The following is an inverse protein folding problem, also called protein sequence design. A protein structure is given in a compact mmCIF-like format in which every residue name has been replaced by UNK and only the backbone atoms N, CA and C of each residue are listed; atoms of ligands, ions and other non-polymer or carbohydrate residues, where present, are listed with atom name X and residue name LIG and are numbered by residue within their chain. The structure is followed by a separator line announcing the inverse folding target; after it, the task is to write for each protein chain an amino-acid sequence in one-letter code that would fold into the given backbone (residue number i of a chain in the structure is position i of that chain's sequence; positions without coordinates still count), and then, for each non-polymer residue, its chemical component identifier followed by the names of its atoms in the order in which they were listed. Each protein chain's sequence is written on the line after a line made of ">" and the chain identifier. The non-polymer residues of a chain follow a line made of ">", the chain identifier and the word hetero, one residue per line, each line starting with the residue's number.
data_IF_177663262638
#
_entry.id   IF_177663262638
#
_cell.length_a   1.000
_cell.length_b   1.000
_cell.length_c   1.000
_cell.angle_alpha   90.00
_cell.angle_beta   90.00
_cell.angle_gamma   90.00
#
_symmetry.space_group_name_H-M   'P 1'
#
loop_
_entity.id
_entity.type
_entity.pdbx_description
1 polymer ?
#
# COMPACT_ATOMS: atom_id res chain seq x y z
N UNK A 1 23.93 9.15 -1.99
CA UNK A 1 23.08 8.19 -2.08
C UNK A 1 21.65 7.85 -2.73
N UNK A 2 21.45 6.82 -3.40
CA UNK A 2 20.16 6.44 -3.87
C UNK A 2 19.07 6.12 -2.54
N UNK A 3 18.32 6.67 -2.87
CA UNK A 3 16.99 6.59 -1.92
C UNK A 3 17.35 5.09 -1.50
N UNK A 4 16.86 4.24 -0.14
CA UNK A 4 16.59 2.59 -0.26
C UNK A 4 15.14 2.95 -0.46
N UNK A 5 14.37 2.03 -1.42
CA UNK A 5 13.28 2.06 -1.82
C UNK A 5 12.65 0.89 -1.45
N UNK A 6 12.99 0.68 -0.21
CA UNK A 6 12.27 -0.50 0.66
C UNK A 6 11.49 -0.02 1.59
N UNK A 7 10.16 -0.79 1.73
CA UNK A 7 9.01 -0.83 2.76
C UNK A 7 9.47 -2.00 3.13
N UNK A 8 9.51 -1.75 4.72
CA UNK A 8 9.44 -2.46 6.10
C UNK A 8 7.40 -2.76 6.88
N UNK A 9 7.50 -3.83 7.08
CA UNK A 9 6.34 -3.80 7.62
C UNK A 9 6.55 -4.87 8.93
N UNK A 10 6.00 -4.94 9.99
CA UNK A 10 6.28 -5.77 11.18
C UNK A 10 5.09 -5.53 12.00
N UNK A 11 4.30 -7.00 12.46
CA UNK A 11 3.47 -6.97 14.00
C UNK A 11 3.82 -7.75 14.92
N UNK A 12 3.43 -7.48 16.13
CA UNK A 12 3.33 -8.81 17.06
C UNK A 12 2.38 -9.41 17.16
N UNK A 13 0.92 -9.28 16.37
CA UNK A 13 -0.38 -9.88 16.49
C UNK A 13 -0.70 -10.64 15.35
N UNK A 14 -0.09 -10.43 14.37
CA UNK A 14 -0.19 -10.90 12.38
C UNK A 14 1.07 -11.95 12.18
N UNK A 15 0.45 -13.25 11.66
CA UNK A 15 1.77 -13.61 11.32
C UNK A 15 2.34 -13.42 10.13
N UNK A 16 3.69 -13.35 9.65
CA UNK A 16 4.22 -12.94 8.35
C UNK A 16 3.57 -13.32 7.00
N UNK A 17 3.11 -14.63 6.96
CA UNK A 17 2.13 -14.29 5.81
C UNK A 17 1.54 -13.72 5.50
N UNK A 18 0.55 -13.17 6.35
CA UNK A 18 -0.42 -12.29 6.42
C UNK A 18 -0.17 -11.09 6.08
N UNK A 19 1.34 -10.60 6.76
CA UNK A 19 1.82 -9.27 6.71
C UNK A 19 1.87 -9.08 5.13
N UNK A 20 2.52 -9.99 4.46
CA UNK A 20 3.31 -10.12 3.22
C UNK A 20 1.90 -9.74 2.16
N UNK A 21 0.99 -10.62 2.37
CA UNK A 21 -0.30 -10.78 1.64
C UNK A 21 -0.89 -9.47 1.69
N UNK A 22 -1.12 -8.43 2.85
CA UNK A 22 -1.55 -7.64 3.45
C UNK A 22 -0.56 -6.15 2.16
N UNK A 23 0.85 -6.35 2.88
CA UNK A 23 1.58 -5.42 2.32
C UNK A 23 1.49 -5.33 0.70
N UNK A 24 1.62 -6.77 0.01
CA UNK A 24 1.64 -6.52 -1.34
C UNK A 24 -0.34 -6.24 -2.01
N UNK A 25 -1.16 -6.50 -1.56
CA UNK A 25 -2.48 -5.80 -1.26
C UNK A 25 -2.52 -4.34 -1.30
N UNK A 26 -2.25 -3.45 -0.15
CA UNK A 26 -1.72 -2.20 0.05
C UNK A 26 -1.05 -1.43 -1.40
N UNK A 27 -0.30 -2.06 -1.15
CA UNK A 27 1.39 -1.50 -2.41
C UNK A 27 0.16 -1.60 -4.00
N UNK A 28 -0.60 -2.65 -4.58
CA UNK A 28 -0.76 -2.98 -5.56
C UNK A 28 -1.97 -1.93 -5.79
N UNK A 29 -2.48 -1.62 -4.70
CA UNK A 29 -4.07 -1.00 -4.45
C UNK A 29 -3.53 0.49 -4.75
N UNK A 30 -2.50 0.96 -4.17
CA UNK A 30 -1.96 2.41 -4.23
C UNK A 30 -1.07 3.20 -5.41
N UNK A 31 -0.74 2.04 -6.45
CA UNK A 31 0.26 2.36 -7.14
C UNK A 31 -0.20 1.54 -8.87
N UNK A 32 -1.42 0.24 -8.32
CA UNK A 32 -1.52 0.19 -9.91
C UNK A 32 -3.48 0.72 -9.69
N UNK A 33 -2.83 2.02 -10.21
CA UNK A 33 -4.79 2.49 -10.05
C UNK A 33 -4.80 3.50 -11.06
N UNK A 34 -5.51 3.46 -11.93
CA UNK A 34 -6.66 4.89 -12.84
C UNK A 34 -7.78 5.22 -12.06
N UNK A 35 -8.22 6.45 -13.02
CA UNK A 35 -9.41 7.46 -12.48
C UNK A 35 -11.13 6.42 -12.34
N UNK A 36 -10.66 5.36 -13.09
CA UNK A 36 -11.90 4.16 -13.23
C UNK A 36 -11.90 3.05 -11.96
N UNK A 37 -11.21 3.35 -11.59
CA UNK A 37 -10.73 2.06 -10.50
C UNK A 37 -10.35 2.74 -9.07
N UNK A 38 -9.63 3.80 -9.17
CA UNK A 38 -9.08 4.52 -7.82
C UNK A 38 -10.49 4.49 -6.85
N UNK A 39 -11.85 4.37 -7.01
CA UNK A 39 -12.64 4.84 -5.58
C UNK A 39 -12.86 3.13 -5.54
N UNK A 40 -13.47 1.84 -5.74
CA UNK A 40 -13.31 0.88 -5.63
C UNK A 40 -12.09 0.25 -4.63
N UNK A 41 -10.68 0.78 -5.18
CA UNK A 41 -9.48 0.14 -4.94
C UNK A 41 -9.54 1.09 -3.29
N UNK A 42 -10.25 2.02 -3.33
CA UNK A 42 -9.88 2.47 -1.69
C UNK A 42 -10.60 2.12 -0.70
N UNK A 43 -11.69 1.77 -1.32
CA UNK A 43 -12.77 0.99 -0.71
C UNK A 43 -12.62 -0.64 0.04
N UNK A 44 -11.97 -0.98 -0.82
CA UNK A 44 -10.94 -2.28 -0.18
C UNK A 44 -10.36 -2.44 0.19
N UNK A 45 -9.37 -1.24 0.38
CA UNK A 45 -8.47 -0.82 1.43
C UNK A 45 -8.94 -0.25 2.79
N UNK A 46 -9.73 0.05 2.40
CA UNK A 46 -10.33 0.85 3.82
C UNK A 46 -10.86 -0.07 4.56
N UNK A 47 -11.40 -1.40 3.92
CA UNK A 47 -11.85 -2.68 4.70
C UNK A 47 -10.58 -3.26 5.48
N UNK A 48 -9.55 -3.30 4.78
CA UNK A 48 -8.36 -3.74 5.17
C UNK A 48 -7.23 -2.90 6.34
N UNK A 49 -7.71 -1.79 6.36
CA UNK A 49 -6.90 -0.39 7.25
C UNK A 49 -7.69 0.29 8.00
N UNK A 50 -7.03 0.68 9.43
CA UNK A 50 -7.60 1.36 10.68
C UNK A 50 -8.47 2.61 9.76
N UNK A 51 -9.16 2.47 10.79
CA UNK A 51 -10.17 3.89 10.41
C UNK A 51 -10.27 5.07 11.35
N UNK A 52 -8.44 5.80 10.53
CA UNK A 52 -7.88 7.02 11.66
C UNK A 52 -8.51 8.05 10.38
N UNK A 53 -8.45 9.34 10.98
CA UNK A 53 -8.56 10.69 9.99
C UNK A 53 -7.68 11.09 8.97
N UNK A 54 -6.50 10.76 9.82
CA UNK A 54 -5.28 10.73 8.91
C UNK A 54 -4.91 9.90 7.65
N UNK A 55 -5.54 8.72 7.85
CA UNK A 55 -5.71 7.82 6.56
C UNK A 55 -7.01 8.00 5.60
N UNK A 56 -7.95 8.50 6.13
CA UNK A 56 -9.29 9.42 5.35
C UNK A 56 -8.86 9.95 4.35
N UNK A 57 -8.55 11.44 5.48
CA UNK A 57 -7.84 12.43 4.48
C UNK A 57 -6.74 12.17 3.46
N UNK A 58 -5.67 11.32 3.78
CA UNK A 58 -4.57 10.78 2.45
C UNK A 58 -5.66 9.98 1.75
N UNK A 59 -6.41 8.84 1.89
CA UNK A 59 -7.62 8.53 0.61
C UNK A 59 -8.16 9.26 -0.40
N UNK A 60 -9.11 10.31 0.43
CA UNK A 60 -9.46 11.61 -0.30
C UNK A 60 -8.93 12.52 -0.78
N UNK A 61 -7.09 12.65 -0.65
CA UNK A 61 -6.62 13.56 -1.33
C UNK A 61 -5.63 12.50 -2.45
N UNK A 62 -5.25 11.34 -2.60
CA UNK A 62 -5.27 10.57 -3.37
C UNK A 62 -6.24 10.41 -4.63
N UNK A 63 -7.44 10.23 -3.81
CA UNK A 63 -8.63 10.03 -5.07
C UNK A 63 -8.91 11.15 -6.08
N UNK A 64 -8.03 12.63 -5.45
CA UNK A 64 -8.23 13.69 -6.16
C UNK A 64 -7.25 13.87 -6.99
N UNK A 65 -6.10 13.79 -6.42
CA UNK A 65 -4.64 13.23 -7.74
C UNK A 65 -5.05 12.44 -8.84
N UNK A 66 -5.53 11.09 -8.17
CA UNK A 66 -5.29 10.14 -9.50
C UNK A 66 -6.70 10.77 -10.52
N UNK A 67 -7.84 11.22 -10.01
CA UNK A 67 -8.60 11.78 -11.03
C UNK A 67 -8.75 13.19 -11.49
N UNK A 68 -8.00 13.82 -10.91
CA UNK A 68 -7.40 15.13 -11.71
C UNK A 68 -6.71 15.22 -12.68
N UNK A 69 -5.63 13.98 -12.33
CA UNK A 69 -4.23 13.85 -13.03
C UNK A 69 -4.91 13.21 -14.50
N UNK A 70 -5.88 12.07 -14.22
CA UNK A 70 -6.47 11.41 -15.86
C UNK A 70 -4.96 10.31 -15.83
N UNK A 71 -4.54 9.92 -14.92
CA UNK A 71 -3.05 9.36 -14.90
C UNK A 71 -3.41 7.85 -14.34
N UNK A 72 -2.34 6.70 -15.26
CA UNK A 72 -3.24 5.01 -14.96
C UNK A 72 -1.73 4.61 -14.60
N UNK A 73 -1.83 3.74 -13.59
CA UNK A 73 -0.25 3.71 -12.99
C UNK A 73 -0.31 2.13 -12.93
N UNK A 74 0.65 1.06 -13.36
CA UNK A 74 1.09 0.27 -13.30
C UNK A 74 1.95 -0.46 -12.37
N UNK A 75 2.08 -0.64 -11.15
CA UNK A 75 3.08 -1.42 -10.39
C UNK A 75 2.89 -3.05 -9.70
N UNK A 76 4.57 -3.29 -10.84
CA UNK A 76 4.29 -4.81 -10.22
C UNK A 76 5.60 -4.56 -9.25
N UNK A 77 6.03 -5.42 -8.34
CA UNK A 77 6.99 -5.88 -7.30
C UNK A 77 8.23 -6.16 -7.79
N UNK A 78 9.29 -6.24 -7.98
CA UNK A 78 10.39 -6.74 -8.36
C UNK A 78 11.16 -8.03 -7.41
N UNK A 79 11.23 -7.60 -6.20
CA UNK A 79 11.24 -8.71 -5.07
C UNK A 79 10.39 -8.58 -4.12
N UNK A 80 10.15 -9.43 -3.04
CA UNK A 80 9.46 -9.47 -1.88
C UNK A 80 10.03 -10.93 -1.40
N UNK A 81 10.58 -10.29 -0.05
CA UNK A 81 11.38 -11.03 0.78
C UNK A 81 10.77 -10.50 2.23
N UNK A 82 10.46 -11.71 3.25
CA UNK A 82 10.19 -11.62 4.55
C UNK A 82 11.40 -11.22 5.28
N UNK A 83 11.94 -10.72 6.00
CA UNK A 83 12.89 -10.28 6.97
C UNK A 83 12.55 -10.31 8.62
N UNK A 84 12.85 -11.08 8.93
CA UNK A 84 12.60 -11.52 10.62
C UNK A 84 13.39 -10.52 10.85
N UNK A 85 12.80 -9.82 12.60
CA UNK A 85 13.19 -8.46 12.80
C UNK A 85 15.07 -8.60 13.38
N UNK A 86 15.30 -10.01 13.47
CA UNK A 86 16.32 -10.68 14.39
C UNK A 86 17.60 -10.53 13.36
N UNK A 87 17.35 -10.65 11.68
CA UNK A 87 18.15 -10.69 10.74
C UNK A 87 18.47 -9.12 9.85
N UNK A 88 18.41 -8.23 10.83
CA UNK A 88 18.63 -6.70 10.83
C UNK A 88 19.66 -6.05 10.98
N UNK A 89 20.11 -7.19 12.05
CA UNK A 89 21.29 -6.44 13.07
C UNK A 89 22.99 -7.11 12.68
#
# INVERSE_FOLDING_TARGET
>A
MEPDRKMMVSSKNYHETYLKEWAIFMMKGLLTTSPNEVERQIADMKVASSNTESLNKFFHDHLQFVKGSNVSSVFFPKKIEVVNEWSIN
#
